data_IF_975530676668
#
_entry.id   IF_975530676668
#
_cell.length_a   1.000
_cell.length_b   1.000
_cell.length_c   1.000
_cell.angle_alpha   90.00
_cell.angle_beta   90.00
_cell.angle_gamma   90.00
#
_symmetry.space_group_name_H-M   'P 1'
#
loop_
_entity.id
_entity.type
_entity.pdbx_description
1 polymer ?
#
# COMPACT_ATOMS: atom_id res chain seq x y z
N UNK A 1 -1.96 -0.62 -24.22
CA UNK A 1 -2.25 0.88 -23.75
C UNK A 1 -1.39 0.44 -22.48
N UNK A 2 -0.92 1.37 -21.73
CA UNK A 2 -0.21 1.05 -20.61
C UNK A 2 -1.34 2.21 -19.59
N UNK A 3 -2.33 1.56 -18.50
CA UNK A 3 -3.25 2.47 -17.79
C UNK A 3 -2.80 2.20 -16.37
N UNK A 4 -2.66 3.23 -15.87
CA UNK A 4 -2.42 3.78 -13.97
C UNK A 4 -3.87 2.32 -13.77
N UNK A 5 -3.28 2.26 -12.12
CA UNK A 5 -4.46 1.38 -11.57
C UNK A 5 -4.49 2.25 -10.03
N UNK A 6 -3.31 2.65 -9.77
CA UNK A 6 -2.76 3.39 -8.59
C UNK A 6 -1.71 4.42 -8.43
N UNK A 7 -1.77 6.05 -8.35
CA UNK A 7 -1.42 6.72 -8.09
C UNK A 7 -0.66 6.41 -6.86
N UNK A 8 0.31 6.65 -6.10
CA UNK A 8 0.90 6.84 -5.22
C UNK A 8 1.53 8.82 -5.00
N UNK A 9 0.81 9.36 -3.93
CA UNK A 9 0.92 10.55 -3.77
C UNK A 9 1.59 11.20 -2.83
N UNK A 10 2.52 11.82 -2.74
CA UNK A 10 3.53 11.91 -1.44
C UNK A 10 3.50 13.55 -1.50
N UNK A 11 2.48 14.59 -0.64
CA UNK A 11 2.87 15.86 -0.71
C UNK A 11 3.94 16.41 -0.11
N UNK A 12 4.38 15.51 1.19
CA UNK A 12 5.53 16.04 2.00
C UNK A 12 6.36 16.04 1.37
N UNK A 13 6.99 14.89 0.33
CA UNK A 13 8.08 14.75 0.12
C UNK A 13 8.92 13.80 1.02
N UNK A 14 9.30 12.35 0.39
CA UNK A 14 9.87 11.19 1.37
C UNK A 14 11.12 10.91 0.79
N UNK A 15 11.54 10.20 1.27
CA UNK A 15 12.64 9.30 1.03
C UNK A 15 11.98 8.12 0.42
N UNK A 16 11.94 7.38 -0.55
CA UNK A 16 11.31 6.44 -1.18
C UNK A 16 11.42 5.06 -0.10
N UNK A 17 11.85 4.80 0.71
CA UNK A 17 11.60 3.94 2.14
C UNK A 17 10.51 4.00 2.47
N UNK A 18 10.12 5.12 2.74
CA UNK A 18 9.06 5.58 3.77
C UNK A 18 7.45 5.10 3.33
N UNK A 19 7.43 4.78 1.97
CA UNK A 19 6.22 3.99 1.38
C UNK A 19 6.34 2.60 1.84
N UNK A 20 7.24 2.10 2.06
CA UNK A 20 8.05 0.87 2.32
C UNK A 20 8.15 0.35 3.86
N UNK A 21 7.90 0.66 4.91
CA UNK A 21 8.38 0.83 6.30
C UNK A 21 9.66 0.71 6.47
N UNK A 22 10.66 1.87 5.45
CA UNK A 22 11.67 1.27 5.72
C UNK A 22 12.36 2.90 6.50
N UNK A 23 12.44 2.88 7.33
CA UNK A 23 12.53 4.29 8.23
C UNK A 23 14.30 4.88 7.98
N UNK A 24 13.96 5.93 6.71
CA UNK A 24 15.40 6.13 6.54
C UNK A 24 14.93 7.67 7.41
N UNK A 25 15.52 8.10 8.54
CA UNK A 25 15.42 9.20 8.64
C UNK A 25 16.39 10.21 8.08
N UNK A 26 16.48 10.73 7.36
CA UNK A 26 17.06 11.74 6.85
C UNK A 26 16.15 13.50 6.96
N UNK A 27 16.57 13.49 8.00
CA UNK A 27 16.09 15.18 8.34
C UNK A 27 16.85 16.20 7.59
N UNK A 28 17.52 16.76 7.00
CA UNK A 28 18.24 17.21 6.22
C UNK A 28 17.91 18.40 5.06
N UNK A 29 17.01 17.65 4.40
CA UNK A 29 16.53 18.22 3.14
C UNK A 29 15.77 19.30 3.35
N UNK A 30 15.69 20.56 3.41
CA UNK A 30 14.46 21.53 2.90
C UNK A 30 13.06 20.45 2.39
N UNK A 31 12.22 20.51 3.04
CA UNK A 31 10.67 19.26 2.63
C UNK A 31 10.17 20.57 2.07
N UNK A 32 10.42 20.39 0.88
CA UNK A 32 9.50 20.77 -0.23
C UNK A 32 8.26 20.15 -0.44
N UNK A 33 6.93 21.23 -0.14
CA UNK A 33 5.58 20.68 -0.36
C UNK A 33 5.36 20.63 -1.48
N UNK A 34 4.45 19.81 -1.97
CA UNK A 34 3.73 19.64 -3.24
C UNK A 34 2.22 21.15 -2.71
N UNK A 35 1.50 21.48 -3.87
CA UNK A 35 0.25 22.24 -3.25
C UNK A 35 -0.58 21.50 -3.67
N UNK A 36 -1.65 21.66 -3.15
CA UNK A 36 -2.75 21.17 -3.25
C UNK A 36 -3.21 21.02 -5.09
N UNK A 37 -2.61 22.57 -5.67
CA UNK A 37 -2.96 22.38 -6.72
C UNK A 37 -1.77 21.29 -8.37
N UNK A 38 -0.92 21.05 -7.00
CA UNK A 38 -0.08 20.79 -8.09
C UNK A 38 -0.58 19.18 -7.50
N UNK A 39 -0.99 18.84 -6.20
CA UNK A 39 -1.25 16.82 -5.92
C UNK A 39 -2.37 16.85 -7.16
N UNK A 40 -4.04 18.18 -7.31
CA UNK A 40 -4.82 17.44 -7.75
C UNK A 40 -4.57 17.53 -9.47
N UNK A 41 -3.57 18.17 -9.85
CA UNK A 41 -2.95 18.36 -11.46
C UNK A 41 -2.46 16.63 -11.76
N UNK A 42 -1.66 16.53 -10.83
CA UNK A 42 -1.04 14.65 -11.12
C UNK A 42 -2.08 13.66 -10.89
N UNK A 43 -3.30 14.19 -10.08
CA UNK A 43 -4.12 12.94 -9.71
C UNK A 43 -5.36 13.18 -11.29
N UNK A 44 -4.84 14.55 -12.26
CA UNK A 44 -6.17 14.45 -13.21
C UNK A 44 -5.21 13.73 -14.25
N UNK A 45 -4.14 14.57 -14.40
CA UNK A 45 -2.72 13.59 -15.49
C UNK A 45 -3.07 12.46 -15.52
N UNK A 46 -3.05 11.40 -14.57
CA UNK A 46 -2.72 10.11 -13.77
C UNK A 46 -3.83 9.17 -14.74
N UNK A 47 -4.97 10.18 -14.06
CA UNK A 47 -6.34 9.65 -14.19
C UNK A 47 -6.80 8.21 -13.81
N UNK A 48 -5.91 7.67 -12.50
CA UNK A 48 -6.05 6.73 -11.83
C UNK A 48 -7.56 6.82 -11.22
N UNK A 49 -7.45 5.41 -11.13
CA UNK A 49 -9.85 4.99 -10.04
C UNK A 49 -9.29 4.80 -8.31
N UNK A 50 -7.65 4.85 -8.41
CA UNK A 50 -6.98 4.73 -6.76
C UNK A 50 -6.06 5.63 -6.93
N UNK A 51 -6.18 6.56 -5.93
CA UNK A 51 -5.05 7.52 -5.16
C UNK A 51 -4.35 6.89 -3.84
N UNK A 52 -3.25 6.84 -3.34
CA UNK A 52 -2.69 6.03 -2.32
C UNK A 52 -2.16 7.73 -1.83
N UNK A 53 -2.24 7.94 -0.80
CA UNK A 53 -1.38 9.49 -0.48
C UNK A 53 -0.53 8.80 0.94
N UNK A 54 0.40 9.22 0.82
CA UNK A 54 1.97 8.50 1.56
C UNK A 54 2.91 9.59 1.92
N UNK A 55 3.89 9.27 2.07
CA UNK A 55 5.33 9.87 2.45
C UNK A 55 5.34 10.98 3.52
N UNK A 56 6.20 10.53 4.40
CA UNK A 56 6.13 10.89 5.85
C UNK A 56 4.92 10.72 6.12
N UNK A 57 4.42 11.72 7.21
CA UNK A 57 3.01 11.69 7.68
C UNK A 57 2.59 12.45 7.19
N UNK A 58 1.30 11.86 6.40
CA UNK A 58 0.47 12.74 5.55
C UNK A 58 -0.31 13.47 6.25
N UNK A 59 -0.70 12.92 7.30
CA UNK A 59 -1.92 14.25 8.42
C UNK A 59 -1.13 15.22 9.06
N UNK A 60 0.03 15.41 8.96
CA UNK A 60 1.00 16.64 8.82
C UNK A 60 1.14 17.51 7.97
N UNK A 61 0.69 16.91 6.96
CA UNK A 61 0.29 18.08 5.61
C UNK A 61 -0.60 19.11 6.03
N UNK A 62 -0.69 20.22 5.78
CA UNK A 62 -1.32 21.74 6.19
C UNK A 62 -2.97 21.32 5.80
N UNK A 63 -2.60 20.98 4.32
CA UNK A 63 -3.98 21.03 3.39
C UNK A 63 -4.92 19.83 3.37
N UNK A 64 -4.25 18.56 3.86
CA UNK A 64 -4.74 17.27 4.39
C UNK A 64 -6.21 17.39 4.10
N UNK A 65 -6.87 18.03 4.80
CA UNK A 65 -8.56 17.54 4.35
C UNK A 65 -9.01 18.58 2.92
N UNK A 66 -8.53 19.68 2.98
CA UNK A 66 -8.70 20.44 1.57
C UNK A 66 -8.66 19.24 0.28
N UNK A 67 -7.28 18.68 0.36
CA UNK A 67 -6.48 17.65 -0.67
C UNK A 67 -7.63 16.80 -0.43
N UNK A 68 -7.76 15.80 0.18
CA UNK A 68 -8.25 14.28 0.53
C UNK A 68 -9.91 14.86 -0.16
N UNK A 69 -10.67 15.66 0.45
CA UNK A 69 -12.00 16.11 0.09
C UNK A 69 -11.98 16.43 -1.44
N UNK A 70 -11.18 17.19 -1.98
CA UNK A 70 -10.98 17.12 -3.82
C UNK A 70 -11.48 16.14 -4.54
N UNK A 71 -9.64 15.47 -4.12
CA UNK A 71 -9.98 13.86 -4.58
C UNK A 71 -10.82 13.26 -4.88
N UNK A 72 -11.50 12.96 -3.92
CA UNK A 72 -12.61 12.42 -3.46
C UNK A 72 -13.74 13.09 -4.09
N UNK A 73 -14.48 14.13 -4.42
CA UNK A 73 -15.24 14.82 -4.91
C UNK A 73 -14.84 14.40 -6.70
N UNK A 74 -13.74 13.46 -7.07
CA UNK A 74 -12.97 13.53 -8.42
C UNK A 74 -14.21 12.02 -8.80
N UNK A 75 -14.49 11.56 -7.19
CA UNK A 75 -15.11 9.86 -7.43
C UNK A 75 -14.10 8.85 -7.39
N UNK A 76 -13.09 9.06 -7.17
CA UNK A 76 -11.70 8.39 -6.85
C UNK A 76 -11.64 7.99 -5.36
N UNK A 77 -10.87 6.88 -5.01
CA UNK A 77 -10.79 5.62 -4.19
C UNK A 77 -9.58 6.24 -3.60
N UNK A 78 -9.28 6.66 -2.32
CA UNK A 78 -8.63 7.22 -1.31
C UNK A 78 -8.27 6.28 -0.01
N UNK A 79 -6.94 5.86 -0.15
CA UNK A 79 -6.33 5.72 0.89
C UNK A 79 -5.21 5.93 1.27
N UNK A 80 -5.50 6.64 2.86
CA UNK A 80 -4.48 7.89 3.50
C UNK A 80 -3.85 6.85 4.50
N UNK A 81 -2.75 6.67 4.01
CA UNK A 81 -1.47 6.32 4.96
C UNK A 81 -1.05 6.65 6.26
N UNK A 82 -0.77 6.52 7.36
CA UNK A 82 -0.34 7.19 8.74
C UNK A 82 0.14 5.95 9.75
N UNK A 83 0.56 6.78 10.44
CA UNK A 83 1.18 5.80 11.88
C UNK A 83 0.01 5.99 12.83
N UNK A 84 -0.91 6.86 12.27
CA UNK A 84 -2.22 6.50 13.37
C UNK A 84 -2.17 7.97 14.68
N UNK A 85 -1.04 8.25 15.05
CA UNK A 85 -0.94 8.86 16.40
C UNK A 85 -1.90 10.34 16.24
N UNK A 86 -1.89 10.86 14.60
CA UNK A 86 -2.65 12.06 14.16
C UNK A 86 -4.50 11.96 14.17
N UNK A 87 -4.78 10.65 13.74
CA UNK A 87 -6.03 10.29 13.76
C UNK A 87 -7.29 10.76 14.45
N UNK A 88 -7.13 10.89 15.88
CA UNK A 88 -7.88 11.22 16.74
C UNK A 88 -8.06 12.80 16.56
N UNK A 89 -6.79 13.49 16.20
CA UNK A 89 -6.74 14.85 16.29
C UNK A 89 -7.47 15.28 14.69
N UNK A 90 -7.12 14.58 13.72
CA UNK A 90 -7.80 14.86 12.52
C UNK A 90 -9.01 14.69 12.18
N UNK A 91 -9.77 13.55 12.89
CA UNK A 91 -10.62 12.90 12.26
C UNK A 91 -11.92 13.74 12.08
N UNK A 92 -12.02 14.52 12.74
CA UNK A 92 -13.27 15.83 12.12
C UNK A 92 -12.81 16.72 11.39
N UNK A 93 -11.81 16.71 10.22
CA UNK A 93 -11.61 17.43 9.70
C UNK A 93 -12.07 16.90 8.08
N UNK A 94 -12.14 16.21 8.25
CA UNK A 94 -13.02 14.80 6.86
C UNK A 94 -13.77 14.27 7.48
N UNK A 95 -15.27 14.26 6.91
CA UNK A 95 -16.38 13.75 6.94
C UNK A 95 -15.85 11.88 6.53
N UNK A 96 -16.87 10.70 6.48
CA UNK A 96 -16.62 9.62 6.34
C UNK A 96 -17.38 9.57 5.29
N UNK A 97 -16.56 9.21 3.77
CA UNK A 97 -17.01 8.86 2.55
C UNK A 97 -17.24 7.55 2.56
N UNK A 98 -17.41 7.01 1.46
CA UNK A 98 -17.57 5.77 1.26
C UNK A 98 -16.39 5.30 0.35
N UNK A 99 -15.76 5.96 -0.46
CA UNK A 99 -14.67 5.63 -1.17
C UNK A 99 -12.95 6.05 -0.32
N UNK A 100 -13.41 6.32 0.95
CA UNK A 100 -12.42 6.69 1.84
C UNK A 100 -11.79 5.65 2.36
N UNK A 101 -10.48 5.30 2.84
CA UNK A 101 -10.35 4.56 3.76
C UNK A 101 -8.57 5.01 4.21
N UNK A 102 -9.07 5.33 5.63
CA UNK A 102 -8.04 5.45 7.13
C UNK A 102 -7.24 3.74 6.76
N UNK A 103 -5.47 4.33 6.55
CA UNK A 103 -4.92 3.09 6.16
C UNK A 103 -3.75 3.26 7.14
N UNK A 104 -3.75 2.02 8.13
CA UNK A 104 -3.05 2.32 9.40
C UNK A 104 -1.76 1.35 9.26
N UNK A 105 -0.49 1.75 9.58
CA UNK A 105 0.59 0.89 9.35
C UNK A 105 1.15 0.23 10.77
N UNK A 106 0.43 -1.12 10.99
CA UNK A 106 0.74 -2.15 12.24
C UNK A 106 1.74 -3.13 11.27
N UNK A 107 2.54 -3.36 12.24
CA UNK A 107 3.22 -4.88 11.50
C UNK A 107 3.78 -6.05 12.78
N UNK A 108 3.02 -5.98 13.53
CA UNK A 108 2.49 -7.06 14.74
C UNK A 108 1.88 -6.60 15.80
N UNK A 109 2.07 -7.10 17.39
CA UNK A 109 1.44 -6.76 18.35
C UNK A 109 1.99 -5.83 18.91
N UNK A 110 2.23 -5.28 20.31
CA UNK A 110 2.94 -3.60 20.82
C UNK A 110 4.38 -3.88 20.52
N UNK A 111 4.80 -5.37 20.84
CA UNK A 111 6.48 -5.40 21.44
C UNK A 111 6.52 -5.61 19.97
N UNK A 112 6.56 -6.33 19.21
CA UNK A 112 6.50 -6.09 17.87
C UNK A 112 6.95 -4.60 17.04
N UNK A 113 5.76 -4.58 17.01
CA UNK A 113 5.57 -3.01 16.21
C UNK A 113 6.42 -2.17 16.57
N UNK A 114 6.81 -2.15 17.75
CA UNK A 114 6.89 -0.65 18.60
C UNK A 114 9.01 -1.12 18.32
N UNK A 115 9.16 -2.43 18.45
CA UNK A 115 10.75 -2.75 18.17
C UNK A 115 11.03 -2.04 16.53
N UNK A 116 10.12 -2.60 15.71
CA UNK A 116 10.37 -2.12 14.21
C UNK A 116 10.72 -1.10 13.73
N UNK A 117 9.33 0.14 14.84
CA UNK A 117 9.28 1.60 14.49
C UNK A 117 10.30 2.41 15.33
N UNK A 118 10.83 1.41 16.09
CA UNK A 118 11.58 2.30 17.81
C UNK A 118 11.07 2.95 18.50
N UNK A 119 9.98 3.42 18.74
CA UNK A 119 8.94 4.12 18.97
C UNK A 119 7.91 3.21 20.14
N UNK A 120 8.05 3.86 21.46
CA UNK A 120 7.59 3.72 22.61
C UNK A 120 5.87 4.65 22.45
N UNK A 121 5.03 3.11 22.62
CA UNK A 121 3.88 4.03 22.89
C UNK A 121 2.94 4.35 21.57
N UNK A 122 3.38 3.83 20.55
CA UNK A 122 2.82 3.91 18.99
C UNK A 122 1.33 3.26 18.66
N UNK A 123 2.00 2.21 18.86
CA UNK A 123 1.04 0.88 18.91
C UNK A 123 -0.32 1.33 19.71
N UNK A 124 -0.82 1.76 20.94
CA UNK A 124 -1.15 2.02 21.24
C UNK A 124 -2.48 3.09 20.95
N UNK A 125 -1.26 3.77 20.78
CA UNK A 125 -1.92 5.21 20.45
C UNK A 125 -2.66 5.17 18.86
N UNK A 126 -2.35 4.08 18.36
CA UNK A 126 -2.90 4.00 16.63
C UNK A 126 -4.01 2.88 17.03
N UNK A 127 -4.05 2.18 17.58
CA UNK A 127 -5.23 1.41 18.16
C UNK A 127 -6.48 2.39 18.52
N UNK A 128 -6.18 3.39 19.27
CA UNK A 128 -6.87 4.55 20.18
C UNK A 128 -7.65 5.25 18.55
N UNK A 129 -6.35 5.69 17.67
CA UNK A 129 -6.89 6.48 16.31
C UNK A 129 -7.83 5.59 15.80
N UNK A 130 -7.64 4.39 15.15
CA UNK A 130 -8.41 3.26 14.65
C UNK A 130 -9.46 3.42 15.42
N UNK A 131 -9.89 2.67 16.62
CA UNK A 131 -11.15 2.91 17.43
C UNK A 131 -11.94 4.14 17.23
N UNK A 132 -11.30 5.40 17.14
CA UNK A 132 -12.14 6.87 17.39
C UNK A 132 -12.43 6.90 15.34
N UNK A 133 -11.76 6.41 14.91
CA UNK A 133 -12.05 6.28 13.41
C UNK A 133 -13.47 5.50 13.03
N UNK A 134 -13.42 4.16 13.49
CA UNK A 134 -14.53 3.20 13.61
C UNK A 134 -15.92 4.32 14.35
N UNK A 135 -15.81 4.30 15.00
CA UNK A 135 -16.89 5.02 16.24
C UNK A 135 -17.88 6.19 15.35
N UNK A 136 -16.67 6.74 14.72
CA UNK A 136 -16.96 8.05 13.57
C UNK A 136 -17.37 7.61 11.71
N UNK A 137 -17.83 6.08 12.26
CA UNK A 137 -18.33 5.56 10.81
C UNK A 137 -17.40 5.55 9.73
N UNK A 138 -16.19 5.62 10.01
CA UNK A 138 -14.78 5.32 8.82
C UNK A 138 -14.95 3.84 7.99
N UNK A 139 -14.41 3.88 7.12
CA UNK A 139 -13.69 2.44 6.66
C UNK A 139 -12.02 2.27 7.32
N UNK A 140 -11.76 1.63 7.80
CA UNK A 140 -10.32 1.81 8.38
C UNK A 140 -9.48 0.08 7.57
N UNK A 141 -8.57 0.31 6.97
CA UNK A 141 -7.86 -0.82 6.85
C UNK A 141 -6.62 -0.98 7.75
N UNK A 142 -6.20 -1.93 7.50
CA UNK A 142 -4.73 -2.00 8.54
C UNK A 142 -3.20 -2.48 7.44
N UNK A 143 -2.58 -1.89 7.49
CA UNK A 143 -1.51 -2.52 6.20
C UNK A 143 -0.22 -3.19 7.42
N UNK A 144 0.23 -4.46 7.16
CA UNK A 144 1.07 -5.30 7.40
C UNK A 144 2.11 -5.87 6.88
N UNK A 145 3.50 -5.54 6.45
CA UNK A 145 4.40 -5.66 6.04
C UNK A 145 5.09 -7.05 6.53
N UNK A 146 4.67 -8.14 5.44
CA UNK A 146 5.63 -9.29 5.69
C UNK A 146 6.99 -9.59 5.48
N UNK A 147 8.00 -10.05 6.16
CA UNK A 147 9.47 -9.38 6.30
C UNK A 147 9.84 -11.66 6.31
N UNK A 148 11.29 -12.15 6.13
CA UNK A 148 11.32 -13.47 6.36
C UNK A 148 11.29 -13.78 7.37
N UNK A 149 11.04 -12.72 8.00
CA UNK A 149 11.55 -13.23 9.82
C UNK A 149 10.40 -12.72 10.58
N UNK A 150 8.77 -12.96 10.07
CA UNK A 150 7.54 -12.04 10.43
C UNK A 150 7.27 -13.52 11.34
N UNK A 151 7.27 -13.34 12.58
CA UNK A 151 6.38 -14.11 13.71
C UNK A 151 4.58 -13.53 12.92
N UNK A 152 4.40 -14.74 12.62
CA UNK A 152 2.77 -14.70 12.06
C UNK A 152 1.73 -15.21 13.05
N UNK A 153 2.30 -15.88 14.56
CA UNK A 153 1.65 -16.35 15.18
C UNK A 153 0.99 -14.58 15.85
N UNK A 154 2.36 -13.89 16.04
CA UNK A 154 2.09 -12.27 16.46
C UNK A 154 1.33 -11.60 15.62
N UNK A 155 1.16 -11.67 14.60
CA UNK A 155 0.31 -10.99 13.31
C UNK A 155 -0.75 -11.74 13.46
N UNK A 156 -1.33 -12.87 13.84
CA UNK A 156 -2.65 -13.25 13.66
C UNK A 156 -3.30 -12.43 15.02
N UNK A 157 -2.37 -12.89 16.45
CA UNK A 157 -3.04 -11.97 17.58
C UNK A 157 -3.62 -10.73 17.52
N UNK A 158 -2.44 -9.86 16.55
CA UNK A 158 -3.00 -8.23 16.27
C UNK A 158 -4.34 -8.35 15.35
N UNK A 159 -4.47 -9.45 14.32
CA UNK A 159 -5.89 -9.67 13.79
C UNK A 159 -6.82 -9.65 14.35
N UNK A 160 -6.78 -10.91 15.12
CA UNK A 160 -7.52 -10.82 15.87
C UNK A 160 -8.39 -9.96 17.18
N UNK A 161 -7.38 -9.10 17.49
CA UNK A 161 -7.37 -7.81 17.87
C UNK A 161 -8.33 -7.02 17.24
N UNK A 162 -7.56 -6.27 15.56
CA UNK A 162 -8.27 -5.35 14.54
C UNK A 162 -9.79 -5.68 14.53
N UNK A 163 -9.75 -7.27 14.10
CA UNK A 163 -11.13 -7.56 14.01
C UNK A 163 -12.10 -7.44 15.07
N UNK A 164 -12.21 -7.54 16.19
CA UNK A 164 -12.61 -7.45 16.91
C UNK A 164 -13.27 -5.52 17.33
N UNK A 165 -12.13 -4.90 16.91
CA UNK A 165 -12.55 -3.30 16.47
C UNK A 165 -13.48 -2.99 15.80
N UNK A 166 -13.44 -3.98 14.59
CA UNK A 166 -14.15 -3.97 12.76
C UNK A 166 -13.73 -3.17 12.24
N UNK A 167 -12.69 -3.66 12.32
CA UNK A 167 -11.57 -3.12 11.09
C UNK A 167 -12.10 -3.74 9.88
N UNK A 168 -11.88 -3.15 8.54
CA UNK A 168 -13.19 -3.48 7.48
C UNK A 168 -12.30 -4.21 6.28
N UNK A 169 -10.62 -3.93 6.64
CA UNK A 169 -9.80 -4.96 5.44
C UNK A 169 -8.05 -4.72 5.76
N UNK A 170 -7.47 -5.72 5.33
CA UNK A 170 -6.12 -5.82 5.85
C UNK A 170 -5.26 -6.00 4.64
N UNK A 171 -4.35 -5.23 4.34
CA UNK A 171 -3.17 -5.48 3.31
C UNK A 171 -2.34 -6.00 3.76
N UNK A 172 -1.40 -7.00 2.90
CA UNK A 172 -0.46 -7.62 3.16
C UNK A 172 0.61 -7.35 2.10
N UNK A 173 1.52 -6.53 2.85
CA UNK A 173 2.71 -5.67 1.85
C UNK A 173 3.58 -6.60 1.81
N UNK A 174 4.72 -6.96 1.15
CA UNK A 174 6.17 -7.72 0.85
C UNK A 174 7.01 -6.99 1.39
N UNK A 175 7.63 -7.35 1.63
CA UNK A 175 9.13 -6.54 1.85
C UNK A 175 9.53 -6.00 1.09
N UNK A 176 10.28 -5.13 0.88
CA UNK A 176 11.15 -4.66 -0.06
C UNK A 176 12.88 -4.88 0.57
N UNK A 177 13.76 -5.67 0.44
CA UNK A 177 15.07 -5.63 1.06
C UNK A 177 16.09 -4.86 0.51
N UNK A 178 16.67 -3.80 1.38
CA UNK A 178 17.82 -3.13 0.95
C UNK A 178 18.85 -3.52 -0.16
N UNK A 179 19.94 -2.72 -0.50
CA UNK A 179 20.35 -2.48 -1.51
C UNK A 179 21.69 -4.24 -0.87
N UNK A 180 21.86 -4.39 0.07
CA UNK A 180 23.25 -5.25 0.55
C UNK A 180 22.05 -6.93 0.36
N UNK A 181 20.82 -7.28 0.95
CA UNK A 181 19.92 -8.41 0.91
C UNK A 181 19.79 -8.77 -0.51
N UNK A 182 19.83 -7.40 -1.57
CA UNK A 182 19.60 -7.85 -3.01
C UNK A 182 20.90 -8.38 -3.41
N UNK A 183 22.00 -8.27 -3.00
CA UNK A 183 23.14 -9.26 -3.78
C UNK A 183 23.81 -10.63 -3.30
N UNK A 184 22.80 -10.82 -1.87
CA UNK A 184 23.54 -12.33 -1.43
C UNK A 184 21.90 -12.76 -0.82
N UNK A 185 22.09 -13.70 -1.78
CA UNK A 185 20.90 -14.71 -1.79
C UNK A 185 19.53 -14.63 -2.23
N UNK A 186 19.49 -13.76 -3.11
CA UNK A 186 18.27 -13.59 -3.78
C UNK A 186 17.12 -14.88 -3.60
N UNK A 187 17.69 -16.16 -4.30
CA UNK A 187 17.06 -17.43 -4.33
C UNK A 187 16.46 -17.74 -2.87
N UNK A 188 17.47 -17.45 -1.62
CA UNK A 188 16.80 -17.69 -0.46
C UNK A 188 15.83 -17.14 0.12
N UNK A 189 15.73 -15.67 -0.23
CA UNK A 189 15.25 -14.28 0.46
C UNK A 189 13.99 -14.95 -0.48
N UNK A 190 13.41 -15.30 -1.67
CA UNK A 190 12.29 -15.34 -2.37
C UNK A 190 11.98 -16.64 -1.66
N UNK A 191 12.42 -17.70 -1.57
CA UNK A 191 11.87 -19.01 -0.87
C UNK A 191 11.33 -18.62 0.27
N UNK A 192 11.97 -18.10 1.43
CA UNK A 192 11.65 -17.51 2.48
C UNK A 192 9.92 -16.74 2.73
N UNK A 193 10.28 -15.66 1.18
CA UNK A 193 9.02 -14.81 1.72
C UNK A 193 7.74 -15.63 1.02
N UNK A 194 8.31 -16.54 0.08
CA UNK A 194 6.98 -17.49 -0.38
C UNK A 194 6.31 -18.80 0.46
N UNK A 195 7.55 -18.63 1.59
CA UNK A 195 6.83 -19.14 2.27
C UNK A 195 5.96 -18.48 3.50
N UNK A 196 6.16 -17.34 3.95
CA UNK A 196 6.08 -16.93 4.77
C UNK A 196 4.53 -16.14 4.13
N UNK A 197 4.61 -16.11 2.89
CA UNK A 197 3.20 -15.80 1.99
C UNK A 197 2.23 -17.12 2.02
N UNK A 198 2.84 -18.11 1.93
CA UNK A 198 2.07 -19.61 2.25
C UNK A 198 1.31 -19.72 3.41
N UNK A 199 2.14 -19.25 4.52
CA UNK A 199 1.71 -19.64 6.17
C UNK A 199 0.89 -18.26 6.20
N UNK A 200 1.08 -17.26 5.99
CA UNK A 200 0.16 -16.48 6.25
C UNK A 200 -1.26 -16.22 5.52
N UNK A 201 -1.59 -16.81 4.32
CA UNK A 201 -2.39 -17.37 3.89
C UNK A 201 -3.33 -18.06 4.03
N UNK A 202 -2.56 -19.13 4.85
CA UNK A 202 -3.67 -20.29 5.89
C UNK A 202 -3.82 -19.81 7.12
N UNK A 203 -3.60 -18.77 7.93
CA UNK A 203 -3.63 -18.49 8.71
C UNK A 203 -4.19 -17.19 9.58
N UNK A 204 -4.65 -16.75 8.00
CA UNK A 204 -5.49 -15.10 8.22
C UNK A 204 -6.00 -15.20 6.68
N UNK A 205 -6.26 -16.32 6.26
CA UNK A 205 -7.59 -16.22 5.45
C UNK A 205 -8.86 -15.97 5.54
N UNK A 206 -9.35 -16.08 6.99
CA UNK A 206 -10.18 -15.86 7.19
C UNK A 206 -10.64 -14.29 7.28
N UNK A 207 -9.60 -13.31 7.33
CA UNK A 207 -9.82 -12.11 7.65
C UNK A 207 -10.05 -11.72 6.24
N UNK A 208 -10.57 -10.37 5.97
CA UNK A 208 -11.01 -10.04 4.73
C UNK A 208 -9.72 -9.27 4.07
N UNK A 209 -8.81 -9.54 3.29
CA UNK A 209 -7.52 -9.18 2.79
C UNK A 209 -7.32 -9.01 1.72
N UNK A 210 -7.11 -7.60 1.47
CA UNK A 210 -7.46 -6.82 0.23
C UNK A 210 -6.45 -6.76 -0.80
N UNK A 211 -6.37 -8.07 -1.21
CA UNK A 211 -5.12 -8.76 -2.13
C UNK A 211 -5.58 -9.34 -2.95
N UNK A 212 -5.42 -9.33 -4.51
CA UNK A 212 -5.78 -10.23 -5.48
C UNK A 212 -5.66 -11.62 -5.17
N UNK A 213 -6.23 -12.39 -5.45
CA UNK A 213 -6.19 -14.17 -5.35
C UNK A 213 -4.60 -14.46 -6.70
N UNK A 214 -4.69 -13.72 -7.93
CA UNK A 214 -3.83 -13.98 -8.47
C UNK A 214 -2.42 -13.63 -7.96
N UNK A 215 -2.37 -11.94 -7.49
CA UNK A 215 -0.84 -11.48 -6.88
C UNK A 215 -0.82 -11.99 -5.79
N UNK A 216 -1.71 -12.95 -5.09
CA UNK A 216 -1.75 -13.36 -3.72
C UNK A 216 -0.69 -14.66 -4.16
N UNK A 217 -0.98 -15.51 -5.40
CA UNK A 217 -0.67 -16.85 -5.79
C UNK A 217 0.61 -16.53 -6.32
N UNK A 218 1.41 -15.20 -6.62
CA UNK A 218 2.49 -14.65 -7.17
C UNK A 218 3.36 -14.75 -5.85
N UNK A 219 2.92 -14.01 -4.81
CA UNK A 219 3.64 -14.05 -3.55
C UNK A 219 3.88 -15.03 -2.91
N UNK A 220 3.19 -16.60 -2.94
CA UNK A 220 3.18 -17.75 -2.57
C UNK A 220 4.03 -18.43 -3.71
N UNK A 221 4.72 -17.94 -4.77
CA UNK A 221 5.44 -19.10 -5.41
C UNK A 221 4.38 -19.91 -6.43
N UNK A 222 3.94 -19.84 -6.80
CA UNK A 222 2.63 -20.68 -7.24
C UNK A 222 2.45 -19.96 -8.45
N UNK A 223 2.83 -18.83 -8.96
CA UNK A 223 3.04 -18.15 -10.71
C UNK A 223 4.09 -17.16 -10.37
N UNK A 224 4.65 -16.84 -11.77
CA UNK A 224 5.22 -16.15 -12.16
C UNK A 224 3.98 -15.19 -12.84
N UNK A 225 4.78 -13.43 -12.22
CA UNK A 225 4.06 -12.27 -12.86
C UNK A 225 5.00 -11.28 -13.52
N UNK A 226 4.87 -10.68 -14.72
CA UNK A 226 5.60 -9.50 -15.19
C UNK A 226 5.90 -8.33 -14.34
N UNK A 227 6.22 -7.67 -14.35
CA UNK A 227 6.19 -6.36 -13.30
C UNK A 227 5.44 -5.20 -14.25
N UNK A 228 4.34 -4.50 -13.81
CA UNK A 228 3.34 -3.39 -14.68
C UNK A 228 3.59 -2.16 -13.51
N UNK A 229 4.89 -1.98 -13.72
CA UNK A 229 4.93 -0.52 -12.33
C UNK A 229 4.45 0.91 -12.89
N UNK A 230 4.43 0.85 -14.32
CA UNK A 230 3.63 1.98 -14.88
C UNK A 230 2.16 2.49 -14.50
N UNK A 231 1.76 0.61 -14.01
CA UNK A 231 0.38 1.08 -13.47
C UNK A 231 0.17 1.28 -11.99
N UNK A 232 1.22 1.64 -11.28
CA UNK A 232 0.99 1.89 -10.27
C UNK A 232 2.78 3.21 -10.14
N UNK A 233 2.15 4.50 -10.43
CA UNK A 233 3.35 5.51 -10.55
C UNK A 233 3.41 6.39 -9.70
N UNK A 234 4.39 6.92 -9.21
CA UNK A 234 4.13 7.69 -7.57
C UNK A 234 4.31 9.58 -8.17
N UNK A 235 3.94 10.19 -6.98
CA UNK A 235 4.37 11.64 -7.76
C UNK A 235 4.52 12.00 -6.05
N UNK A 236 5.43 13.17 -6.72
CA UNK A 236 6.19 13.80 -5.00
C UNK A 236 6.99 15.19 -5.10
N UNK A 237 7.47 15.80 -4.30
CA UNK A 237 7.82 17.39 -4.89
C UNK A 237 8.88 17.81 -5.96
N UNK A 238 9.50 16.68 -6.05
CA UNK A 238 10.61 16.48 -7.33
C UNK A 238 10.04 16.34 -8.44
N UNK A 239 8.63 15.95 -8.56
CA UNK A 239 7.61 15.51 -9.54
C UNK A 239 7.64 13.63 -9.95
N UNK A 240 7.28 13.50 -11.50
CA UNK A 240 7.23 11.85 -11.40
C UNK A 240 8.26 10.95 -11.63
N UNK A 241 8.61 9.86 -10.31
CA UNK A 241 9.52 9.11 -10.15
C UNK A 241 9.83 7.92 -10.77
N UNK A 242 10.65 8.14 -11.53
CA UNK A 242 11.25 6.94 -12.95
C UNK A 242 12.08 6.06 -12.33
N UNK A 243 11.68 4.58 -12.89
CA UNK A 243 10.56 4.15 -13.55
C UNK A 243 9.64 3.69 -12.55
N UNK A 244 9.73 3.49 -10.77
CA UNK A 244 9.01 3.83 -10.18
C UNK A 244 10.02 3.97 -8.71
N UNK A 245 9.08 4.02 -7.08
CA UNK A 245 9.50 4.56 -6.36
C UNK A 245 10.84 4.07 -5.66
N UNK A 246 10.77 2.13 -6.09
CA UNK A 246 11.92 1.50 -5.45
C UNK A 246 13.30 1.66 -6.44
N UNK A 247 13.05 2.09 -7.35
CA UNK A 247 14.29 1.75 -8.39
C UNK A 247 14.78 3.49 -8.16
N UNK A 248 14.00 4.03 -8.50
CA UNK A 248 14.17 5.68 -8.24
C UNK A 248 15.52 5.89 -9.25
N UNK A 249 15.38 6.05 -10.63
CA UNK A 249 16.42 6.26 -11.28
C UNK A 249 16.77 8.19 -11.75
N UNK A 250 15.50 9.01 -11.08
CA UNK A 250 15.30 10.10 -11.34
C UNK A 250 13.94 10.26 -11.69
N UNK A 251 13.50 11.62 -12.00
CA UNK A 251 12.64 12.51 -12.11
C UNK A 251 11.99 13.11 -13.37
N UNK A 252 10.50 12.67 -13.37
CA UNK A 252 10.04 13.43 -14.81
C UNK A 252 8.94 14.40 -14.91
N UNK A 253 8.98 15.34 -15.59
CA UNK A 253 7.90 16.41 -15.47
C UNK A 253 6.49 15.81 -15.68
N UNK A 254 6.31 14.91 -16.32
CA UNK A 254 4.67 14.73 -16.54
C UNK A 254 4.96 12.71 -16.94
N UNK A 255 3.73 12.84 -16.12
CA UNK A 255 3.14 11.24 -16.73
C UNK A 255 3.09 10.34 -17.68
N UNK A 256 2.64 11.50 -18.50
CA UNK A 256 2.94 11.35 -19.72
C UNK A 256 4.38 10.80 -20.86
N UNK A 257 5.26 11.73 -20.19
CA UNK A 257 6.80 11.48 -20.28
C UNK A 257 7.50 10.28 -19.73
N UNK A 258 6.77 10.09 -18.56
CA UNK A 258 7.34 8.62 -17.59
C UNK A 258 7.06 7.50 -18.07
N UNK A 259 5.79 7.34 -18.91
CA UNK A 259 5.12 6.42 -19.65
C UNK A 259 5.62 6.06 -20.97
N UNK A 260 5.91 6.96 -21.84
CA UNK A 260 6.25 7.02 -23.52
C UNK A 260 7.49 7.10 -23.36
N UNK A 261 8.76 7.88 -22.06
CA UNK A 261 9.85 8.17 -22.54
C UNK A 261 11.18 6.85 -21.65
N UNK A 262 10.24 6.04 -20.74
CA UNK A 262 11.38 5.34 -19.65
C UNK A 262 11.04 3.76 -20.47
N UNK A 263 12.28 3.28 -20.95
CA UNK A 263 12.90 2.23 -21.24
C UNK A 263 12.16 0.90 -20.50
N UNK A 264 11.01 0.44 -20.18
CA UNK A 264 10.33 -0.40 -19.93
C UNK A 264 11.34 -2.11 -19.82
N UNK A 265 11.17 -2.04 -21.09
CA UNK A 265 12.35 -3.50 -20.80
C UNK A 265 13.21 -3.33 -20.51
N UNK A 266 14.16 -2.72 -19.91
CA UNK A 266 14.70 -2.71 -18.98
C UNK A 266 14.12 -3.33 -17.27
N UNK A 267 13.51 -3.32 -17.06
CA UNK A 267 13.00 -2.89 -15.78
C UNK A 267 11.72 -4.14 -15.59
N UNK A 268 12.13 -5.28 -14.37
CA UNK A 268 11.78 -6.29 -14.17
C UNK A 268 12.87 -7.26 -13.36
N UNK A 269 12.06 -8.97 -12.68
CA UNK A 269 13.23 -9.33 -12.35
C UNK A 269 14.28 -9.59 -13.35
N UNK A 270 15.07 -10.24 -13.25
CA UNK A 270 15.89 -10.36 -14.36
C UNK A 270 16.44 -9.42 -15.23
N UNK A 271 16.44 -8.75 -15.42
CA UNK A 271 16.37 -7.29 -15.65
C UNK A 271 17.14 -6.25 -15.38
N UNK A 272 16.90 -6.13 -14.65
CA UNK A 272 17.55 -4.94 -13.22
C UNK A 272 18.11 -5.44 -11.91
N UNK A 273 19.18 -5.21 -11.50
CA UNK A 273 19.57 -5.95 -10.35
C UNK A 273 18.67 -5.35 -9.08
N UNK A 274 18.06 -4.04 -9.24
CA UNK A 274 17.31 -3.40 -8.16
C UNK A 274 15.64 -3.67 -8.18
N UNK A 275 15.43 -5.10 -9.07
CA UNK A 275 14.15 -5.36 -9.28
C UNK A 275 14.26 -6.93 -8.67
N UNK A 276 14.83 -7.31 -8.73
CA UNK A 276 15.76 -9.41 -8.63
C UNK A 276 14.49 -9.56 -7.44
N UNK A 277 14.57 -8.88 -6.15
CA UNK A 277 14.08 -9.28 -5.11
C UNK A 277 12.38 -8.50 -4.57
N UNK A 278 12.24 -8.01 -5.61
CA UNK A 278 11.07 -6.72 -5.51
C UNK A 278 10.10 -7.83 -5.57
N UNK A 279 9.10 -7.40 -4.86
CA UNK A 279 8.01 -8.54 -4.79
C UNK A 279 6.27 -7.38 -4.56
N UNK A 280 6.26 -6.41 -5.43
CA UNK A 280 5.86 -4.69 -4.80
C UNK A 280 4.37 -5.02 -5.07
N UNK A 281 4.00 -4.33 -4.51
CA UNK A 281 2.05 -4.40 -4.69
C UNK A 281 2.52 -3.34 -6.07
N UNK A 282 2.52 -2.29 -6.35
CA UNK A 282 2.51 -1.35 -7.11
C UNK A 282 3.15 -1.64 -8.71
N UNK A 283 3.96 -3.00 -8.57
CA UNK A 283 4.10 -3.69 -10.08
C UNK A 283 3.30 -4.76 -10.19
N UNK A 284 3.62 -5.82 -9.12
CA UNK A 284 2.85 -7.65 -9.40
C UNK A 284 1.12 -7.32 -9.12
N UNK A 285 0.52 -6.32 -8.36
CA UNK A 285 -0.91 -6.55 -7.92
C UNK A 285 -1.42 -5.75 -9.17
N UNK A 286 -0.69 -4.76 -9.69
CA UNK A 286 -0.84 -4.07 -11.31
C UNK A 286 -1.39 -4.84 -12.01
N UNK A 287 -0.26 -5.86 -11.74
CA UNK A 287 -0.11 -6.76 -13.11
C UNK A 287 -1.25 -8.12 -13.10
N UNK A 288 -1.45 -8.40 -11.96
CA UNK A 288 -2.59 -9.08 -11.47
C UNK A 288 -3.82 -8.49 -12.34
N UNK A 289 -4.01 -7.00 -12.29
CA UNK A 289 -5.59 -6.33 -11.71
C UNK A 289 -5.53 -6.43 -13.35
N UNK A 290 -4.39 -5.71 -14.38
CA UNK A 290 -4.77 -5.71 -15.96
C UNK A 290 -4.47 -6.91 -16.35
N UNK A 291 -4.63 -8.02 -16.00
CA UNK A 291 -4.91 -9.24 -16.57
C UNK A 291 -3.76 -9.71 -16.76
N UNK A 292 -2.51 -9.34 -16.77
CA UNK A 292 -1.35 -9.82 -17.44
C UNK A 292 -0.90 -10.94 -17.40
N UNK A 293 -0.14 -11.84 -18.37
CA UNK A 293 0.07 -13.30 -18.02
C UNK A 293 -1.15 -14.13 -17.56
N UNK A 294 -2.30 -13.85 -18.73
CA UNK A 294 -3.46 -14.52 -17.58
C UNK A 294 -3.47 -16.28 -18.06
N UNK A 295 -3.95 -16.77 -17.06
CA UNK A 295 -4.27 -18.25 -16.83
C UNK A 295 -5.61 -18.78 -17.00
N UNK A 296 -6.35 -20.11 -17.23
CA UNK A 296 -7.86 -20.36 -17.42
C UNK A 296 -8.01 -20.40 -16.08
N UNK A 297 -9.04 -19.46 -16.06
CA UNK A 297 -9.80 -19.31 -14.90
C UNK A 297 -9.61 -18.49 -13.92
N UNK A 298 -8.53 -17.48 -14.28
CA UNK A 298 -8.73 -16.05 -13.40
C UNK A 298 -9.63 -14.84 -13.50
N UNK A 299 -10.22 -14.76 -14.73
CA UNK A 299 -11.38 -14.08 -14.47
C UNK A 299 -12.33 -13.99 -13.67
N UNK A 300 -12.62 -15.61 -13.31
CA UNK A 300 -13.37 -16.39 -12.34
C UNK A 300 -13.07 -16.23 -11.02
N UNK A 301 -12.04 -16.32 -11.00
CA UNK A 301 -11.15 -16.39 -9.12
C UNK A 301 -11.37 -14.48 -9.04
N UNK A 302 -11.07 -13.94 -9.97
CA UNK A 302 -11.28 -12.20 -9.59
C UNK A 302 -12.57 -11.86 -9.41
N UNK A 303 -13.58 -12.63 -9.93
CA UNK A 303 -14.68 -12.25 -10.06
C UNK A 303 -15.69 -12.77 -8.72
N UNK A 304 -15.27 -14.08 -8.13
CA UNK A 304 -15.43 -14.66 -6.84
C UNK A 304 -14.86 -13.90 -5.84
N UNK A 305 -13.89 -13.22 -5.98
CA UNK A 305 -12.89 -12.14 -5.06
C UNK A 305 -13.87 -10.86 -4.73
N UNK A 306 -14.17 -10.40 -5.35
CA UNK A 306 -14.92 -9.22 -6.03
C UNK A 306 -16.30 -9.30 -5.34
N UNK A 307 -16.90 -10.59 -5.92
CA UNK A 307 -18.61 -10.80 -5.03
C UNK A 307 -18.26 -10.90 -3.63
N UNK A 308 -16.66 -12.01 -3.65
CA UNK A 308 -17.06 -12.47 -1.71
C UNK A 308 -16.86 -11.13 -1.04
N UNK A 309 -16.10 -10.17 -1.42
CA UNK A 309 -16.14 -8.56 -0.47
C UNK A 309 -17.37 -7.97 0.00
N UNK A 310 -18.42 -7.97 -1.31
CA UNK A 310 -19.43 -6.98 -1.19
C UNK A 310 -20.70 -8.10 -0.35
N UNK A 311 -20.52 -9.82 -0.72
CA UNK A 311 -21.36 -10.93 0.16
C UNK A 311 -21.22 -10.45 1.34
N UNK A 312 -19.88 -10.34 2.14
CA UNK A 312 -19.37 -10.26 2.90
C UNK A 312 -19.89 -8.81 4.00
N UNK A 313 -19.74 -7.28 3.71
CA UNK A 313 -20.27 -6.69 3.70
C UNK A 313 -21.62 -6.49 4.34
N UNK A 314 -22.78 -7.23 3.07
CA UNK A 314 -24.03 -7.61 3.13
C UNK A 314 -24.25 -8.49 4.04
N UNK A 315 -23.86 -9.54 4.75
CA UNK A 315 -23.79 -10.29 5.87
C UNK A 315 -23.40 -9.71 7.22
N UNK A 316 -22.20 -9.09 7.78
CA UNK A 316 -22.33 -8.23 9.05
C UNK A 316 -23.15 -7.08 8.81
N UNK A 317 -23.89 -6.48 7.96
CA UNK A 317 -24.90 -5.31 7.89
C UNK A 317 -26.03 -6.38 8.57
N UNK A 318 -26.57 -7.37 8.02
CA UNK A 318 -27.74 -8.29 8.42
C UNK A 318 -27.41 -8.57 9.79
N UNK A 319 -26.70 -9.00 10.70
CA UNK A 319 -26.13 -9.46 11.59
C UNK A 319 -26.13 -8.34 12.74
N UNK A 320 -25.60 -7.20 12.59
CA UNK A 320 -26.24 -6.10 13.16
C UNK A 320 -27.48 -5.55 12.86
N UNK A 321 -28.60 -5.47 12.32
CA UNK A 321 -29.93 -5.22 11.87
C UNK A 321 -31.27 -5.88 12.72
#
# INVERSE_FOLDING_TARGET
RRYPVMLSLEPLGSNPSTLLGINGNDSTAERSMLTVEQCLAAVDECGTPIVSISGGEPLEYPEIAGLTRSILERGRHLFLWTDGLLIRRRLHMIPPFTNFFWTVKLDGTEAVHEARTKRAGLFLEALDGIKAAKNAGFFVVVGSTIYPDTDLNDLAKLYERLHAMHVDGYLLLAHYPDEKLCKEGSKQFHEKMHQQFRQASERLGEYNLMISPIYLEYLRGERELDCSVWGGPVYGPQGWVGPCGFVNAGYVESYKTLVEKTAWENYGRGLNPRCENCQCRAGYETAALLGMNPKAGDLWKMLKWQLGGRLGEKRERKREA
#
